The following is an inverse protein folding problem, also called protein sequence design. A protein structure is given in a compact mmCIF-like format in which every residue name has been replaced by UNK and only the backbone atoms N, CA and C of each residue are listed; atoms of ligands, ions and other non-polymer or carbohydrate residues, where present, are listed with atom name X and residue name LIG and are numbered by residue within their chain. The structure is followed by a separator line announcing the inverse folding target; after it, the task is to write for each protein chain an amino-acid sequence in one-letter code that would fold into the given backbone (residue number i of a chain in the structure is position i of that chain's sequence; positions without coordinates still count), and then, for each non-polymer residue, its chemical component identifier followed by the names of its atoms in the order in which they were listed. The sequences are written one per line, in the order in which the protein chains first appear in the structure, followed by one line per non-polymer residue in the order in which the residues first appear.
data_IF_751120149027
#
_entry.id   IF_751120149027
#
_cell.length_a   1.000
_cell.length_b   1.000
_cell.length_c   1.000
_cell.angle_alpha   90.00
_cell.angle_beta   90.00
_cell.angle_gamma   90.00
#
_symmetry.space_group_name_H-M   'P 1'
#
loop_
_entity.id
_entity.type
_entity.pdbx_description
1 polymer ?
#
# COMPACT_ATOMS: atom_id res chain seq x y z
N UNK A 1 50.18 46.34 -7.08
CA UNK A 1 49.76 45.46 -5.72
C UNK A 1 47.89 45.77 -5.93
N UNK A 2 47.71 47.07 -6.27
CA UNK A 2 46.04 46.70 -5.99
C UNK A 2 45.22 46.52 -6.64
N UNK A 3 45.60 45.91 -8.26
CA UNK A 3 45.05 44.83 -9.09
C UNK A 3 44.80 43.25 -8.37
N UNK A 4 46.40 43.12 -8.04
CA UNK A 4 46.30 41.50 -7.67
C UNK A 4 45.47 41.15 -6.15
N UNK A 5 45.70 42.19 -5.20
CA UNK A 5 44.91 42.29 -4.04
C UNK A 5 43.25 42.08 -4.27
N UNK A 6 42.79 43.23 -5.50
CA UNK A 6 41.02 42.86 -6.21
C UNK A 6 40.76 41.62 -6.56
N UNK A 7 41.40 40.98 -7.09
CA UNK A 7 41.26 39.69 -7.92
C UNK A 7 41.84 38.83 -6.73
N UNK A 8 42.40 38.51 -5.92
CA UNK A 8 42.15 37.82 -4.76
C UNK A 8 40.65 38.14 -4.43
N UNK A 9 40.66 39.15 -3.58
CA UNK A 9 38.99 39.57 -2.89
C UNK A 9 38.05 39.26 -3.93
N UNK A 10 37.81 39.02 -4.89
CA UNK A 10 37.09 38.57 -6.19
C UNK A 10 36.89 37.08 -6.08
N UNK A 11 38.16 36.34 -5.79
CA UNK A 11 37.92 34.78 -5.78
C UNK A 11 37.54 34.59 -4.78
N UNK A 12 38.20 35.46 -2.98
CA UNK A 12 37.34 35.01 -1.87
C UNK A 12 35.99 34.97 -1.62
N UNK A 13 35.50 35.69 -2.15
CA UNK A 13 33.89 36.50 -2.15
C UNK A 13 33.05 35.17 -2.75
N UNK A 14 33.73 34.74 -3.84
CA UNK A 14 33.42 34.01 -5.10
C UNK A 14 33.20 32.56 -4.37
N UNK A 15 34.32 31.94 -3.25
CA UNK A 15 34.44 30.87 -2.33
C UNK A 15 33.56 30.65 -1.80
N UNK A 16 33.30 31.74 -0.70
CA UNK A 16 31.97 32.24 0.00
C UNK A 16 31.07 32.07 -0.22
N UNK A 17 30.07 32.44 -1.28
CA UNK A 17 29.23 32.66 -2.15
C UNK A 17 28.75 30.65 -2.39
N UNK A 18 29.81 30.30 -2.50
CA UNK A 18 29.59 28.70 -3.27
C UNK A 18 29.52 27.85 -1.97
N UNK A 19 30.29 28.08 -0.90
CA UNK A 19 30.46 27.20 -0.03
C UNK A 19 28.71 27.48 0.62
N UNK A 20 28.49 28.91 0.65
CA UNK A 20 26.98 29.29 1.57
C UNK A 20 25.60 28.81 0.87
N UNK A 21 26.11 28.41 -0.62
CA UNK A 21 25.22 28.38 -1.26
C UNK A 21 25.25 26.49 -1.44
N UNK A 22 26.16 25.61 -1.09
CA UNK A 22 26.26 24.39 -0.85
C UNK A 22 25.65 24.18 0.45
N UNK A 23 26.07 24.74 1.74
CA UNK A 23 25.96 25.19 3.29
C UNK A 23 23.90 25.36 3.10
N UNK A 24 23.04 25.82 2.25
CA UNK A 24 21.86 26.15 2.06
C UNK A 24 21.05 25.16 1.00
N UNK A 25 22.01 24.41 -0.07
CA UNK A 25 21.60 23.12 -0.78
C UNK A 25 21.08 22.22 0.31
N UNK A 26 22.55 22.01 1.15
CA UNK A 26 22.49 20.24 2.22
C UNK A 26 21.29 20.73 2.86
N UNK A 27 21.49 22.17 3.71
CA UNK A 27 20.30 22.25 4.60
C UNK A 27 18.83 22.19 4.10
N UNK A 28 18.24 22.77 2.84
CA UNK A 28 17.51 22.71 2.07
C UNK A 28 17.07 21.13 1.90
N UNK A 29 18.05 20.21 1.10
CA UNK A 29 18.39 18.72 1.28
C UNK A 29 17.65 17.61 2.55
N UNK A 30 18.32 18.62 3.67
CA UNK A 30 17.53 17.69 5.11
C UNK A 30 16.83 18.39 5.11
N UNK A 31 15.99 19.40 5.32
CA UNK A 31 14.81 20.06 5.63
C UNK A 31 13.46 18.86 4.96
N UNK A 32 14.18 18.15 3.70
CA UNK A 32 12.94 17.65 3.11
C UNK A 32 13.41 16.21 3.48
N UNK A 33 14.00 15.60 4.56
CA UNK A 33 14.21 14.28 4.94
C UNK A 33 14.36 14.63 6.40
N UNK A 34 14.35 15.62 7.16
CA UNK A 34 13.91 15.68 8.67
C UNK A 34 12.59 16.58 9.12
N UNK A 35 11.47 16.29 9.02
CA UNK A 35 10.36 16.78 9.12
C UNK A 35 10.41 15.76 10.44
N UNK A 36 11.41 16.49 11.76
CA UNK A 36 10.82 16.09 13.22
C UNK A 36 10.91 17.06 13.93
N UNK A 37 10.18 17.95 14.54
CA UNK A 37 9.74 18.49 15.72
C UNK A 37 10.05 17.90 16.97
N UNK A 38 10.76 18.42 17.35
CA UNK A 38 11.30 18.30 19.12
C UNK A 38 10.76 19.60 19.57
N UNK A 39 10.18 19.73 20.55
CA UNK A 39 10.66 19.30 22.14
C UNK A 39 9.80 20.09 23.42
N UNK A 40 8.88 19.26 24.21
CA UNK A 40 9.05 19.84 25.96
C UNK A 40 8.30 18.67 26.47
N UNK A 41 8.94 18.30 27.66
CA UNK A 41 8.59 17.87 28.92
C UNK A 41 8.09 18.67 29.73
N UNK A 42 6.39 18.60 29.80
CA UNK A 42 5.99 18.82 31.24
C UNK A 42 4.98 18.28 31.70
N UNK A 43 5.55 17.32 33.12
CA UNK A 43 4.42 16.20 33.81
C UNK A 43 3.09 17.33 33.89
N UNK A 44 2.38 16.23 33.41
CA UNK A 44 0.93 16.36 34.09
C UNK A 44 0.37 14.75 33.78
N UNK A 45 -0.11 13.83 34.62
CA UNK A 45 -1.20 12.97 34.53
C UNK A 45 -2.20 13.70 34.27
N UNK A 46 -2.76 13.35 33.20
CA UNK A 46 -4.26 12.76 33.08
C UNK A 46 -4.59 12.66 31.46
N UNK A 47 -5.26 11.34 32.12
CA UNK A 47 -6.09 10.67 31.03
C UNK A 47 -6.12 11.04 29.34
N UNK A 48 -5.58 10.12 28.80
CA UNK A 48 -5.72 9.76 27.42
C UNK A 48 -6.80 8.88 27.46
N UNK A 49 -8.15 9.72 27.04
CA UNK A 49 -9.27 8.65 27.55
C UNK A 49 -9.38 8.05 26.03
N UNK A 50 -9.37 6.53 26.01
CA UNK A 50 -9.12 5.67 24.94
C UNK A 50 -10.40 6.79 24.58
N UNK A 51 -10.04 7.14 22.86
CA UNK A 51 -10.81 7.03 22.19
C UNK A 51 -11.11 5.49 21.49
N UNK A 52 -12.23 4.92 22.36
CA UNK A 52 -12.52 3.58 21.38
C UNK A 52 -13.43 4.11 20.02
N UNK A 53 -12.46 3.99 19.19
CA UNK A 53 -13.18 3.57 17.63
C UNK A 53 -13.78 2.33 17.64
N UNK A 54 -15.28 2.67 18.45
CA UNK A 54 -15.93 1.58 17.69
C UNK A 54 -16.28 1.41 16.32
N UNK A 55 -15.33 0.23 15.80
CA UNK A 55 -15.83 -0.14 14.36
C UNK A 55 -16.68 -0.43 14.47
N UNK A 56 -17.86 0.93 14.02
CA UNK A 56 -18.87 0.32 13.65
C UNK A 56 -19.21 -0.06 12.33
N UNK A 57 -18.91 -1.71 12.42
CA UNK A 57 -19.52 -2.59 11.73
C UNK A 57 -20.71 -2.41 11.29
N UNK A 58 -20.81 -1.59 9.86
CA UNK A 58 -22.27 -1.25 9.10
C UNK A 58 -22.31 -2.91 9.25
N UNK A 59 -23.91 -3.45 9.71
CA UNK A 59 -24.35 -4.51 9.87
C UNK A 59 -25.30 -4.35 8.55
N UNK A 60 -24.51 -4.57 7.21
CA UNK A 60 -24.74 -5.01 5.88
C UNK A 60 -26.22 -5.96 6.01
N UNK A 61 -27.24 -6.02 6.71
CA UNK A 61 -28.28 -6.68 6.13
C UNK A 61 -29.29 -6.00 5.32
N UNK A 62 -28.66 -6.19 3.53
CA UNK A 62 -29.40 -6.44 2.93
C UNK A 62 -28.90 -6.93 1.19
N UNK A 63 -28.90 -7.41 0.86
CA UNK A 63 -28.06 -8.42 -0.58
C UNK A 63 -28.82 -7.67 -1.50
N UNK A 64 -28.42 -6.74 -1.82
CA UNK A 64 -29.18 -6.12 -2.87
C UNK A 64 -27.23 -5.62 -3.71
N UNK A 65 -26.87 -6.63 -4.83
CA UNK A 65 -25.35 -6.73 -5.73
C UNK A 65 -25.67 -5.40 -6.12
N UNK A 66 -26.74 -4.55 -6.71
CA UNK A 66 -26.32 -3.42 -8.05
C UNK A 66 -26.27 -2.48 -6.61
N UNK A 67 -26.49 -2.08 -5.15
CA UNK A 67 -26.56 -0.89 -4.65
C UNK A 67 -24.76 -1.18 -3.96
N UNK A 68 -24.26 -2.28 -3.77
CA UNK A 68 -22.82 -2.92 -3.61
C UNK A 68 -21.73 -2.42 -4.59
N UNK A 69 -22.64 -2.86 -6.37
CA UNK A 69 -21.65 -2.53 -7.29
C UNK A 69 -21.95 -0.98 -7.68
N UNK A 70 -23.49 -0.08 -7.26
CA UNK A 70 -23.41 1.38 -7.29
C UNK A 70 -22.05 1.97 -6.86
N UNK A 71 -21.81 1.81 -5.08
CA UNK A 71 -20.75 2.17 -4.59
C UNK A 71 -19.79 2.30 -4.25
N UNK A 72 -19.03 1.11 -5.31
CA UNK A 72 -17.77 1.05 -6.03
C UNK A 72 -17.72 1.81 -6.85
N UNK A 73 -18.92 1.41 -7.77
CA UNK A 73 -18.59 2.77 -9.04
C UNK A 73 -18.40 3.91 -8.91
N UNK A 74 -19.35 4.96 -7.66
CA UNK A 74 -19.03 5.57 -7.33
C UNK A 74 -17.50 6.23 -6.64
N UNK A 75 -16.96 5.57 -5.91
CA UNK A 75 -15.25 5.38 -5.71
C UNK A 75 -14.66 5.70 -6.76
N UNK A 76 -15.30 5.13 -8.10
CA UNK A 76 -14.58 5.73 -9.80
C UNK A 76 -14.26 6.96 -9.84
N UNK A 77 -15.78 7.19 -9.71
CA UNK A 77 -15.68 8.52 -10.28
C UNK A 77 -15.64 9.80 -9.53
N UNK A 78 -14.69 9.82 -8.54
CA UNK A 78 -13.91 10.71 -7.81
C UNK A 78 -12.92 11.49 -8.79
N UNK A 79 -13.02 11.47 -9.81
CA UNK A 79 -12.24 12.86 -10.70
C UNK A 79 -12.43 14.23 -10.03
N UNK A 80 -11.52 14.28 -8.93
CA UNK A 80 -11.18 16.15 -8.35
C UNK A 80 -9.99 15.44 -8.82
N UNK A 81 -9.31 16.75 -9.83
CA UNK A 81 -8.07 16.96 -10.30
C UNK A 81 -7.03 17.94 -8.89
N UNK A 82 -7.35 17.39 -7.58
CA UNK A 82 -6.68 17.90 -7.05
C UNK A 82 -6.15 16.33 -5.67
N UNK A 83 -6.59 15.27 -6.08
CA UNK A 83 -6.89 13.83 -5.86
C UNK A 83 -5.12 13.24 -5.55
N UNK A 84 -3.89 13.69 -4.63
CA UNK A 84 -2.74 13.05 -4.38
C UNK A 84 -2.52 11.48 -4.55
N UNK A 85 -3.73 11.04 -3.90
CA UNK A 85 -3.67 9.29 -3.31
C UNK A 85 -5.03 8.87 -3.15
N UNK A 86 -4.98 7.89 -3.75
CA UNK A 86 -6.73 6.96 -3.57
C UNK A 86 -5.94 5.04 -3.62
N UNK A 87 -6.14 5.02 -2.25
CA UNK A 87 -5.93 3.42 -1.79
C UNK A 87 -7.52 2.63 -1.74
N UNK A 88 -7.56 1.77 -1.91
CA UNK A 88 -8.83 0.78 -1.84
C UNK A 88 -7.91 -0.55 -1.24
N UNK A 89 -8.53 -1.30 0.15
CA UNK A 89 -8.19 -1.64 0.70
C UNK A 89 -9.48 -2.48 0.74
N UNK A 90 -8.95 -3.79 -0.29
CA UNK A 90 -10.31 -5.10 -0.27
C UNK A 90 -9.75 -6.29 1.43
N UNK A 91 -10.57 -6.97 1.88
CA UNK A 91 -10.75 -8.29 2.46
C UNK A 91 -11.76 -9.30 2.28
N UNK A 92 -11.13 -10.41 1.67
CA UNK A 92 -11.87 -11.62 1.42
C UNK A 92 -11.61 -12.26 2.66
N UNK A 93 -12.23 -13.02 3.14
CA UNK A 93 -12.89 -14.53 3.83
C UNK A 93 -13.06 -15.63 3.10
N UNK A 94 -12.84 -17.11 3.42
CA UNK A 94 -13.40 -18.05 2.83
C UNK A 94 -12.57 -19.23 3.29
N UNK A 95 -13.27 -20.39 2.76
CA UNK A 95 -12.84 -21.93 2.58
C UNK A 95 -12.01 -21.96 1.25
N UNK A 96 -10.82 -22.08 1.14
CA UNK A 96 -10.33 -22.84 -0.03
C UNK A 96 -10.57 -23.96 -0.44
N UNK A 97 -11.69 -23.46 -1.72
CA UNK A 97 -12.22 -24.85 -2.79
C UNK A 97 -11.64 -25.33 -3.44
N UNK A 98 -10.24 -24.30 -4.56
CA UNK A 98 -9.58 -24.74 -5.27
C UNK A 98 -8.05 -23.42 -5.39
N UNK A 99 -7.42 -24.64 -5.02
CA UNK A 99 -5.72 -23.99 -5.10
C UNK A 99 -4.83 -24.11 -6.43
N UNK A 100 -4.37 -23.32 -7.20
CA UNK A 100 -3.16 -23.83 -8.35
C UNK A 100 -2.18 -22.73 -8.13
N UNK A 101 -0.53 -23.20 -7.90
CA UNK A 101 0.31 -22.87 -7.72
C UNK A 101 1.64 -23.03 -8.94
N UNK A 102 1.31 -23.62 -10.15
CA UNK A 102 1.82 -23.81 -11.19
C UNK A 102 1.67 -22.79 -12.18
N UNK A 103 0.68 -22.31 -11.75
CA UNK A 103 0.22 -21.37 -13.01
C UNK A 103 -0.42 -21.97 -14.64
N UNK A 104 -0.94 -20.72 -15.30
CA UNK A 104 -1.70 -21.27 -16.41
C UNK A 104 -1.96 -19.86 -17.22
N UNK A 105 -2.60 -20.14 -18.17
CA UNK A 105 -3.34 -19.26 -19.16
C UNK A 105 -4.85 -18.58 -18.57
N UNK A 106 -5.06 -17.33 -18.62
CA UNK A 106 -6.66 -16.99 -18.32
C UNK A 106 -7.04 -16.70 -19.94
N UNK A 107 -7.88 -17.51 -20.64
CA UNK A 107 -8.51 -17.08 -21.80
C UNK A 107 -9.35 -16.05 -21.77
N UNK A 108 -10.56 -16.03 -21.02
CA UNK A 108 -10.81 -14.14 -20.86
C UNK A 108 -10.37 -13.09 -20.43
N UNK A 109 -9.37 -13.84 -19.56
CA UNK A 109 -8.36 -11.95 -19.30
C UNK A 109 -7.31 -12.10 -20.17
N UNK A 110 -7.21 -12.68 -20.83
CA UNK A 110 -6.09 -13.62 -21.62
C UNK A 110 -4.64 -12.91 -20.86
N UNK A 111 -4.43 -13.41 -19.88
CA UNK A 111 -3.08 -13.16 -18.95
C UNK A 111 -2.61 -14.17 -18.24
N UNK A 112 -1.55 -14.37 -18.16
CA UNK A 112 -0.96 -15.43 -17.52
C UNK A 112 -0.93 -15.30 -15.90
N UNK A 113 -1.38 -16.41 -15.01
CA UNK A 113 -1.20 -16.18 -14.01
C UNK A 113 -0.12 -17.34 -13.26
N UNK A 114 0.40 -17.45 -12.05
CA UNK A 114 1.20 -18.01 -10.91
C UNK A 114 0.68 -18.74 -10.23
N UNK A 115 -0.78 -18.06 -9.91
CA UNK A 115 -1.23 -18.50 -8.94
C UNK A 115 -3.02 -18.16 -8.55
N UNK A 116 -3.54 -19.44 -8.68
CA UNK A 116 -5.02 -19.02 -8.78
C UNK A 116 -5.43 -19.55 -7.69
N UNK A 117 -6.33 -18.61 -6.79
CA UNK A 117 -7.07 -19.20 -5.53
C UNK A 117 -8.89 -19.14 -5.91
N UNK A 118 -9.58 -20.55 -5.45
CA UNK A 118 -11.13 -19.74 -5.22
C UNK A 118 -11.66 -20.08 -4.05
N UNK A 119 -12.05 -18.98 -3.07
CA UNK A 119 -12.14 -19.45 -2.09
C UNK A 119 -13.81 -19.52 -2.21
N UNK A 120 -14.26 -20.13 -0.99
CA UNK A 120 -15.88 -20.07 -0.97
C UNK A 120 -16.84 -19.85 0.36
N UNK A 121 -17.31 -18.64 0.58
CA UNK A 121 -18.22 -18.12 1.74
C UNK A 121 -19.51 -17.36 1.38
N UNK A 122 -20.54 -18.43 2.63
CA UNK A 122 -21.68 -18.18 2.34
C UNK A 122 -22.36 -18.33 0.98
N UNK A 123 -22.42 -19.62 0.58
CA UNK A 123 -22.37 -19.90 -0.81
C UNK A 123 -22.06 -19.14 -2.01
N UNK A 124 -21.36 -18.17 -2.24
CA UNK A 124 -20.86 -17.23 -3.18
C UNK A 124 -19.45 -17.84 -3.14
N UNK A 125 -18.85 -18.47 -4.27
CA UNK A 125 -17.16 -18.55 -4.81
C UNK A 125 -16.68 -17.61 -5.52
N UNK A 126 -15.45 -16.96 -4.98
CA UNK A 126 -14.58 -15.96 -5.44
C UNK A 126 -13.74 -16.56 -6.15
N UNK A 127 -13.19 -16.21 -7.29
CA UNK A 127 -11.80 -16.54 -7.78
C UNK A 127 -11.00 -15.56 -8.35
N UNK A 128 -9.37 -15.84 -7.65
CA UNK A 128 -8.66 -15.15 -7.83
C UNK A 128 -7.52 -15.71 -8.55
N UNK A 129 -7.04 -14.59 -9.67
CA UNK A 129 -5.83 -14.79 -10.54
C UNK A 129 -4.56 -13.89 -10.01
N UNK A 130 -3.47 -14.29 -9.54
CA UNK A 130 -2.34 -13.48 -9.44
C UNK A 130 -1.31 -13.83 -10.70
N UNK A 131 -0.54 -12.88 -11.05
CA UNK A 131 0.37 -12.79 -12.01
C UNK A 131 2.12 -13.05 -11.45
N UNK A 132 2.86 -13.78 -12.30
CA UNK A 132 4.35 -14.26 -12.02
C UNK A 132 4.60 -12.98 -10.70
N UNK A 133 5.07 -11.63 -11.24
CA UNK A 133 5.60 -10.51 -10.83
C UNK A 133 4.80 -10.54 -9.43
N UNK A 134 3.38 -10.35 -9.17
CA UNK A 134 3.06 -10.27 -8.02
C UNK A 134 3.32 -11.28 -6.92
N UNK A 135 3.05 -12.35 -7.96
CA UNK A 135 3.20 -13.52 -6.40
C UNK A 135 4.87 -13.33 -5.67
N UNK A 136 5.91 -13.15 -6.88
CA UNK A 136 7.19 -13.07 -6.57
C UNK A 136 7.27 -11.76 -5.54
N UNK A 137 6.90 -10.58 -5.94
CA UNK A 137 7.46 -8.86 -5.35
C UNK A 137 6.66 -8.83 -3.90
N UNK A 138 5.27 -8.98 -4.34
CA UNK A 138 4.10 -8.46 -3.56
C UNK A 138 3.31 -9.02 -2.42
N UNK A 139 3.32 -10.46 -2.64
CA UNK A 139 2.46 -11.75 -2.15
C UNK A 139 3.04 -12.26 -0.63
N UNK A 140 2.72 -12.18 0.38
CA UNK A 140 3.05 -12.23 1.69
C UNK A 140 1.95 -13.03 2.43
N UNK A 141 2.48 -14.91 2.15
CA UNK A 141 1.10 -15.50 3.19
C UNK A 141 2.31 -15.97 4.49
N UNK A 142 1.08 -15.84 5.49
CA UNK A 142 1.13 -15.21 6.86
C UNK A 142 0.06 -17.01 7.75
N UNK A 143 0.55 -17.19 8.66
CA UNK A 143 0.11 -18.41 9.71
C UNK A 143 -0.82 -17.06 10.47
N UNK A 144 -1.56 -17.66 11.24
CA UNK A 144 -2.44 -16.93 12.44
C UNK A 144 -1.58 -15.93 13.59
N UNK A 145 -0.26 -16.65 13.24
CA UNK A 145 0.47 -15.86 14.40
C UNK A 145 1.51 -14.91 13.59
N UNK A 146 1.03 -14.45 12.53
CA UNK A 146 1.91 -13.29 11.27
C UNK A 146 3.15 -14.05 10.87
N UNK A 147 3.61 -15.75 11.26
CA UNK A 147 4.28 -15.59 10.45
C UNK A 147 4.80 -16.53 9.27
N UNK A 148 5.52 -15.68 8.28
CA UNK A 148 5.48 -16.02 6.66
C UNK A 148 5.96 -17.43 6.70
N UNK A 149 5.05 -18.39 5.85
CA UNK A 149 4.86 -19.23 5.89
C UNK A 149 4.53 -19.54 3.90
N UNK A 150 5.18 -21.22 3.60
CA UNK A 150 5.29 -20.91 2.28
C UNK A 150 3.81 -21.06 1.44
N UNK A 151 4.10 -20.91 -0.08
CA UNK A 151 2.83 -20.98 -0.73
C UNK A 151 2.02 -22.57 -0.91
N UNK A 152 2.86 -23.76 -0.50
CA UNK A 152 3.00 -24.59 -0.31
C UNK A 152 2.06 -24.94 0.45
N UNK A 153 2.14 -24.62 1.34
CA UNK A 153 1.30 -24.89 3.12
C UNK A 153 0.09 -24.88 2.61
N UNK A 154 -0.60 -23.53 1.87
CA UNK A 154 -1.85 -23.86 1.54
C UNK A 154 -2.97 -25.06 0.66
N UNK A 155 -4.06 -25.36 1.55
CA UNK A 155 -4.26 -26.41 0.34
C UNK A 155 -5.89 -26.47 0.51
N UNK A 156 -6.66 -26.91 -0.30
CA UNK A 156 -8.30 -27.27 -0.60
C UNK A 156 -8.35 -27.70 1.37
N UNK A 157 -9.49 -26.79 1.99
CA UNK A 157 -9.94 -27.15 3.02
C UNK A 157 -9.40 -25.99 4.37
N UNK A 158 -8.57 -25.21 3.94
CA UNK A 158 -7.74 -24.39 4.63
C UNK A 158 -8.72 -23.46 4.71
N UNK A 159 -8.90 -22.30 5.96
CA UNK A 159 -9.64 -21.08 5.52
C UNK A 159 -8.60 -20.14 5.53
N UNK A 160 -9.02 -19.10 4.97
CA UNK A 160 -8.05 -18.35 4.46
C UNK A 160 -8.40 -16.95 4.44
N UNK A 161 -8.00 -15.58 4.81
CA UNK A 161 -8.46 -14.43 4.62
C UNK A 161 -7.19 -13.29 3.29
N UNK A 162 -7.79 -13.18 2.24
CA UNK A 162 -7.26 -12.44 1.23
C UNK A 162 -7.35 -11.06 1.40
N UNK A 163 -6.17 -10.62 1.95
CA UNK A 163 -6.14 -8.81 1.86
C UNK A 163 -5.25 -8.10 0.37
N UNK A 164 -5.90 -7.25 -0.23
CA UNK A 164 -4.71 -6.50 -0.93
C UNK A 164 -5.42 -4.98 -0.78
N UNK A 165 -4.44 -4.44 -1.13
CA UNK A 165 -4.02 -3.07 -0.99
C UNK A 165 -4.11 -2.48 -2.31
N UNK A 166 -5.00 -1.56 -3.36
CA UNK A 166 -4.83 -0.94 -4.45
C UNK A 166 -4.80 0.21 -4.68
N UNK A 167 -3.64 0.88 -5.43
CA UNK A 167 -3.77 2.77 -6.16
C UNK A 167 -5.30 2.33 -7.19
N UNK A 168 -5.89 3.00 -6.74
CA UNK A 168 -6.42 3.37 -7.92
C UNK A 168 -6.88 4.53 -8.90
N UNK A 169 -5.21 5.28 -8.21
CA UNK A 169 -4.73 6.59 -9.36
C UNK A 169 -3.80 5.50 -10.67
N UNK A 170 -3.09 4.29 -10.47
CA UNK A 170 -2.70 3.42 -11.40
C UNK A 170 -3.35 3.11 -12.28
N UNK A 171 -2.80 3.03 -13.33
CA UNK A 171 -3.35 3.00 -14.51
C UNK A 171 -3.24 1.55 -15.18
N UNK A 172 -1.85 1.02 -14.69
CA UNK A 172 -1.19 -0.23 -15.32
C UNK A 172 -2.08 -1.45 -13.85
N UNK A 173 -2.97 -2.03 -14.36
CA UNK A 173 -3.84 -2.60 -13.44
C UNK A 173 -2.56 -3.52 -12.49
N UNK A 174 -1.45 -4.11 -12.61
CA UNK A 174 -0.38 -5.44 -12.33
C UNK A 174 0.43 -4.00 -11.23
N UNK A 175 0.31 -2.87 -11.65
CA UNK A 175 1.19 -1.91 -10.75
C UNK A 175 0.13 -1.37 -9.83
N UNK A 176 -1.04 -0.95 -10.11
CA UNK A 176 -2.43 -0.77 -8.92
C UNK A 176 -2.26 -1.74 -7.30
N UNK A 177 -1.89 -2.91 -7.47
CA UNK A 177 -1.67 -3.72 -6.70
C UNK A 177 -0.37 -3.35 -5.81
N UNK A 178 -0.48 -2.73 -4.66
CA UNK A 178 0.51 -2.39 -3.40
C UNK A 178 0.96 -3.47 -2.78
N UNK A 179 -0.14 -4.05 -2.16
CA UNK A 179 0.61 -5.16 -0.83
C UNK A 179 -0.72 -6.10 -1.16
N UNK A 180 -0.22 -7.65 -1.18
CA UNK A 180 -1.22 -9.09 -1.38
C UNK A 180 -0.70 -9.74 0.66
N UNK A 181 -1.76 -9.78 0.78
CA UNK A 181 -1.37 -10.72 2.09
C UNK A 181 -2.17 -11.33 2.32
N UNK A 182 -2.05 -13.32 2.32
CA UNK A 182 -2.74 -14.42 2.64
C UNK A 182 -2.77 -14.97 3.95
N UNK A 183 -3.24 -14.88 5.00
CA UNK A 183 -3.47 -15.31 6.01
C UNK A 183 -4.16 -16.79 5.68
N UNK A 184 -3.87 -18.01 6.85
CA UNK A 184 -4.16 -19.23 6.95
C UNK A 184 -4.34 -19.18 8.40
N UNK A 185 -5.46 -19.33 8.82
CA UNK A 185 -6.27 -19.23 9.78
C UNK A 185 -6.53 -20.83 10.78
#
# INVERSE_FOLDING_TARGET
MKKILTIITIVLISLTLLEAGAYLYLNFLSTSKTGNLAQENKTNQDQLTQVNTVAVHPAFSNPNPALAAQKLFNLLYLKKNILSSSILNNQYEGIITEIDTKGGWHPKYQTSYKLRIVITSDNESNEFYYPNNIVNDKLQILDKESNTISIESLKKGDRIIIKESRDLLEKEKEKSLLELKIYKV
#
